data_IF_583389224357
#
_entry.id   IF_583389224357
#
_cell.length_a   1.000
_cell.length_b   1.000
_cell.length_c   1.000
_cell.angle_alpha   90.00
_cell.angle_beta   90.00
_cell.angle_gamma   90.00
#
_symmetry.space_group_name_H-M   'P 1'
#
loop_
_entity.id
_entity.type
_entity.pdbx_description
1 polymer ?
#
# COMPACT_ATOMS: atom_id res chain seq x y z
N UNK A 1 -75.87 -48.50 10.51
CA UNK A 1 -75.11 -49.94 10.54
C UNK A 1 -73.77 -49.15 10.80
N UNK A 2 -74.03 -49.24 12.39
CA UNK A 2 -72.92 -48.81 13.10
C UNK A 2 -71.73 -49.25 12.66
N UNK A 3 -70.21 -49.18 12.55
CA UNK A 3 -69.01 -50.33 13.19
C UNK A 3 -67.83 -49.34 13.83
N UNK A 4 -68.30 -49.37 15.13
CA UNK A 4 -67.38 -49.11 16.25
C UNK A 4 -65.74 -49.64 16.06
N UNK A 5 -65.00 -48.57 15.84
CA UNK A 5 -63.32 -49.45 15.39
C UNK A 5 -62.69 -48.79 16.95
N UNK A 6 -62.32 -49.56 17.67
CA UNK A 6 -61.32 -49.65 18.95
C UNK A 6 -60.07 -48.89 19.04
N UNK A 7 -60.12 -47.76 20.13
CA UNK A 7 -58.64 -47.00 20.34
C UNK A 7 -57.49 -47.78 21.04
N UNK A 8 -56.59 -47.97 20.47
CA UNK A 8 -55.44 -48.70 21.54
C UNK A 8 -55.04 -47.59 22.45
N UNK A 9 -54.97 -47.87 23.70
CA UNK A 9 -54.57 -47.08 25.06
C UNK A 9 -52.77 -46.77 24.63
N UNK A 10 -52.78 -45.72 24.85
CA UNK A 10 -51.14 -45.35 25.15
C UNK A 10 -50.70 -45.36 26.58
N UNK A 11 -49.28 -46.30 26.37
CA UNK A 11 -48.72 -47.22 27.52
C UNK A 11 -47.19 -45.57 27.56
N UNK A 12 -47.04 -45.53 28.79
CA UNK A 12 -46.31 -44.41 29.42
C UNK A 12 -45.14 -44.74 28.84
N UNK A 13 -44.28 -43.34 28.10
CA UNK A 13 -43.18 -42.99 27.58
C UNK A 13 -42.00 -42.88 28.49
N UNK A 14 -41.35 -44.02 28.48
CA UNK A 14 -40.06 -44.04 29.14
C UNK A 14 -39.20 -42.81 28.44
N UNK A 15 -38.96 -42.00 29.70
CA UNK A 15 -37.83 -40.85 29.52
C UNK A 15 -36.31 -41.54 29.10
N UNK A 16 -36.15 -41.11 27.37
CA UNK A 16 -34.80 -41.61 27.54
C UNK A 16 -34.03 -40.56 28.03
N UNK A 17 -33.14 -40.59 28.80
CA UNK A 17 -32.14 -39.33 29.27
C UNK A 17 -30.68 -39.64 28.42
N UNK A 18 -30.86 -38.38 27.69
CA UNK A 18 -29.54 -38.32 27.22
C UNK A 18 -28.28 -37.65 27.73
N UNK A 19 -26.99 -38.62 27.53
CA UNK A 19 -25.71 -37.70 28.33
C UNK A 19 -25.74 -36.82 27.51
N UNK A 20 -25.57 -35.58 28.29
CA UNK A 20 -24.80 -34.28 28.30
C UNK A 20 -23.58 -34.80 27.42
N UNK A 21 -23.41 -34.92 26.72
CA UNK A 21 -21.55 -34.48 26.22
C UNK A 21 -21.14 -33.44 26.31
N UNK A 22 -20.44 -33.11 27.47
CA UNK A 22 -19.60 -32.28 27.96
C UNK A 22 -18.35 -32.02 26.70
N UNK A 23 -18.53 -31.09 25.51
CA UNK A 23 -17.89 -30.63 24.64
C UNK A 23 -16.77 -29.78 25.33
N UNK A 24 -15.46 -30.81 25.39
CA UNK A 24 -14.44 -30.00 26.10
C UNK A 24 -13.50 -29.62 24.87
N UNK A 25 -13.93 -27.87 25.14
CA UNK A 25 -13.20 -27.14 23.97
C UNK A 25 -12.00 -26.77 24.20
N UNK A 26 -10.69 -27.68 23.75
CA UNK A 26 -9.25 -27.83 24.06
C UNK A 26 -9.12 -26.34 23.17
N UNK A 27 -8.87 -25.07 23.93
CA UNK A 27 -8.09 -24.11 23.21
C UNK A 27 -6.66 -24.55 22.77
N UNK A 28 -6.17 -25.01 21.49
CA UNK A 28 -4.69 -25.12 21.24
C UNK A 28 -4.14 -23.13 21.58
N UNK A 29 -3.38 -23.91 22.61
CA UNK A 29 -2.46 -22.27 22.53
C UNK A 29 -1.77 -22.70 21.46
N UNK A 30 -1.38 -22.13 20.67
CA UNK A 30 -0.64 -22.48 19.07
C UNK A 30 0.82 -21.30 20.15
N UNK A 31 2.01 -21.90 20.49
CA UNK A 31 3.09 -21.27 20.64
C UNK A 31 3.54 -20.41 19.73
N UNK A 32 3.23 -19.04 20.72
CA UNK A 32 3.82 -17.54 19.23
C UNK A 32 5.31 -17.71 19.81
N UNK A 33 5.66 -18.29 18.38
CA UNK A 33 7.05 -18.58 17.88
C UNK A 33 7.74 -16.78 17.49
N UNK A 34 8.69 -16.79 18.65
CA UNK A 34 9.43 -15.65 18.70
C UNK A 34 10.48 -15.67 17.54
N UNK A 35 10.41 -14.55 16.61
CA UNK A 35 10.82 -14.35 15.40
C UNK A 35 12.22 -13.54 15.56
N UNK A 36 13.25 -14.15 16.06
CA UNK A 36 14.44 -13.68 16.46
C UNK A 36 15.56 -14.24 15.30
N UNK A 37 16.64 -13.56 14.64
CA UNK A 37 17.46 -13.77 14.08
C UNK A 37 18.65 -13.41 14.32
N UNK A 38 19.23 -14.62 14.28
CA UNK A 38 20.50 -14.97 14.55
C UNK A 38 21.75 -14.82 14.08
N UNK A 39 22.89 -14.58 13.85
CA UNK A 39 23.79 -14.33 12.90
C UNK A 39 25.41 -14.95 13.99
N UNK A 40 26.11 -15.71 12.85
CA UNK A 40 28.00 -15.67 13.41
C UNK A 40 28.53 -15.20 11.93
N UNK A 41 29.60 -14.63 12.28
CA UNK A 41 30.37 -14.39 10.88
C UNK A 41 31.90 -15.44 11.19
N UNK A 42 31.95 -15.84 10.21
CA UNK A 42 32.84 -17.37 9.93
C UNK A 42 34.48 -16.94 9.86
N UNK A 43 34.90 -17.77 9.82
CA UNK A 43 37.06 -16.89 9.62
C UNK A 43 37.14 -16.40 8.15
N UNK A 44 36.34 -17.01 6.99
CA UNK A 44 36.53 -16.07 5.69
C UNK A 44 35.98 -15.01 5.56
N UNK A 45 35.07 -14.03 6.98
CA UNK A 45 34.21 -13.20 6.58
C UNK A 45 33.16 -13.25 6.35
N UNK A 46 32.20 -14.48 5.82
CA UNK A 46 30.87 -14.69 5.66
C UNK A 46 29.84 -14.98 7.08
N UNK A 47 29.25 -13.82 6.50
CA UNK A 47 28.10 -13.54 7.62
C UNK A 47 26.90 -14.64 7.25
N UNK A 48 26.86 -15.48 8.15
CA UNK A 48 25.27 -16.57 8.31
C UNK A 48 24.37 -15.87 9.55
N UNK A 49 22.91 -15.81 8.73
CA UNK A 49 21.55 -16.12 9.26
C UNK A 49 21.47 -16.94 9.74
N UNK A 50 20.29 -16.98 10.87
CA UNK A 50 19.39 -18.39 10.68
C UNK A 50 18.36 -17.57 12.52
N UNK A 51 16.78 -18.08 11.87
CA UNK A 51 16.15 -17.85 12.69
C UNK A 51 16.12 -19.37 13.89
N UNK A 52 16.53 -20.73 13.32
CA UNK A 52 17.00 -21.48 14.24
C UNK A 52 18.62 -22.10 14.39
N UNK A 53 19.16 -21.03 15.47
CA UNK A 53 20.90 -21.38 15.78
C UNK A 53 21.09 -22.34 15.67
N UNK A 54 21.46 -23.36 15.42
CA UNK A 54 22.07 -24.65 15.66
C UNK A 54 23.12 -25.03 16.13
N UNK A 55 23.97 -23.87 16.16
CA UNK A 55 25.78 -23.75 16.81
C UNK A 55 25.58 -22.83 18.02
N UNK A 56 26.69 -22.69 18.91
CA UNK A 56 26.44 -21.80 19.63
C UNK A 56 27.42 -20.72 19.19
N UNK A 57 28.16 -20.55 18.11
CA UNK A 57 28.23 -19.33 17.31
C UNK A 57 27.65 -18.34 16.82
N UNK A 58 26.32 -18.68 16.95
CA UNK A 58 25.25 -18.06 16.23
C UNK A 58 24.75 -17.16 17.60
N UNK A 59 24.85 -15.89 17.54
CA UNK A 59 24.46 -14.79 18.24
C UNK A 59 23.11 -13.77 17.68
N UNK A 60 22.38 -13.27 18.70
CA UNK A 60 21.17 -12.94 18.85
C UNK A 60 21.59 -11.28 17.64
N UNK A 61 21.12 -11.66 16.54
CA UNK A 61 21.38 -10.18 15.54
C UNK A 61 19.92 -9.22 15.66
N UNK A 62 18.96 -9.70 15.57
CA UNK A 62 17.79 -8.98 15.87
C UNK A 62 16.72 -9.50 16.86
N UNK A 63 16.41 -8.84 17.62
CA UNK A 63 15.16 -10.05 18.40
C UNK A 63 13.83 -8.88 17.74
N UNK A 64 12.85 -9.81 17.85
CA UNK A 64 11.48 -9.01 17.69
C UNK A 64 11.10 -8.74 19.09
N UNK A 65 11.28 -7.63 20.19
CA UNK A 65 10.36 -7.80 21.20
C UNK A 65 9.03 -7.38 20.96
N UNK A 66 8.35 -8.04 22.19
CA UNK A 66 6.80 -8.06 22.37
C UNK A 66 6.25 -6.52 22.33
N UNK A 67 7.23 -5.76 22.84
CA UNK A 67 7.32 -4.54 22.94
C UNK A 67 7.25 -3.37 21.51
N UNK A 68 7.63 -4.24 20.88
CA UNK A 68 7.63 -3.59 19.17
C UNK A 68 6.34 -3.14 18.73
N UNK A 69 5.37 -3.38 19.31
CA UNK A 69 3.99 -3.31 18.75
C UNK A 69 3.63 -2.26 19.02
N UNK A 70 4.13 -1.36 20.31
CA UNK A 70 4.46 0.27 20.92
C UNK A 70 4.79 1.05 19.90
N UNK A 71 6.11 0.36 19.96
CA UNK A 71 7.46 1.09 18.99
C UNK A 71 7.09 1.44 17.71
N UNK A 72 5.97 0.41 16.97
CA UNK A 72 5.68 0.42 15.47
C UNK A 72 4.46 1.03 15.24
N UNK A 73 3.88 0.90 16.22
CA UNK A 73 2.50 2.24 16.58
C UNK A 73 3.04 3.29 16.45
N UNK A 74 3.78 4.03 17.38
CA UNK A 74 4.52 5.13 17.94
C UNK A 74 4.95 5.69 16.23
N UNK A 75 5.82 4.65 15.39
CA UNK A 75 6.54 5.13 14.22
C UNK A 75 6.01 5.22 13.30
N UNK A 76 4.44 4.45 13.25
CA UNK A 76 3.48 4.21 12.19
C UNK A 76 2.67 5.70 12.24
N UNK A 77 2.11 6.01 13.50
CA UNK A 77 1.75 7.60 14.15
C UNK A 77 2.13 8.32 14.16
N UNK A 78 3.65 8.71 13.79
CA UNK A 78 4.39 9.69 13.92
C UNK A 78 4.04 10.03 12.16
N UNK A 79 4.49 8.66 11.52
CA UNK A 79 4.86 8.83 9.83
C UNK A 79 3.54 8.86 9.22
N UNK A 80 2.61 9.05 9.75
CA UNK A 80 1.20 8.98 9.16
C UNK A 80 1.23 10.61 9.48
N UNK A 81 1.43 10.98 10.92
CA UNK A 81 0.91 12.65 11.24
C UNK A 81 2.42 13.96 10.25
N UNK A 82 3.41 13.08 9.77
CA UNK A 82 4.34 13.38 9.29
C UNK A 82 3.87 13.59 7.71
N UNK A 83 3.60 12.69 7.32
CA UNK A 83 2.48 12.46 5.48
C UNK A 83 1.79 13.91 5.53
N UNK A 84 0.84 13.67 6.57
CA UNK A 84 -0.46 14.20 6.79
C UNK A 84 0.00 16.14 6.79
N UNK A 85 0.69 16.42 7.53
CA UNK A 85 1.40 17.85 7.24
C UNK A 85 2.25 18.29 6.17
N UNK A 86 2.60 16.96 5.52
CA UNK A 86 3.86 17.35 4.49
C UNK A 86 2.79 17.58 2.88
N UNK A 87 1.73 16.50 2.88
CA UNK A 87 0.15 16.87 1.94
C UNK A 87 -0.32 18.06 2.50
N UNK A 88 -0.72 18.79 3.45
CA UNK A 88 -1.23 20.01 4.04
C UNK A 88 -0.33 20.97 2.91
N UNK A 89 1.07 21.31 3.27
CA UNK A 89 2.22 21.60 2.81
C UNK A 89 1.85 22.00 1.25
N UNK A 90 1.85 21.01 0.18
CA UNK A 90 2.16 20.96 -1.02
C UNK A 90 0.35 20.89 -1.46
N UNK A 91 -0.79 20.95 -0.61
CA UNK A 91 -2.29 20.75 -1.26
C UNK A 91 -2.66 22.66 -2.16
N UNK A 92 -2.24 23.14 -1.82
CA UNK A 92 -2.73 24.49 -2.81
C UNK A 92 -1.96 24.21 -4.10
N UNK A 93 -0.84 23.91 -4.07
CA UNK A 93 0.32 23.59 -5.12
C UNK A 93 -0.06 22.85 -6.51
N UNK A 94 -0.47 21.85 -5.79
CA UNK A 94 -1.12 20.28 -6.25
C UNK A 94 -2.23 20.76 -6.62
N UNK A 95 -3.14 20.88 -5.99
CA UNK A 95 -4.61 21.57 -6.69
C UNK A 95 -4.93 22.61 -7.96
N UNK A 96 -3.88 24.02 -7.43
CA UNK A 96 -4.01 25.00 -8.87
C UNK A 96 -3.39 24.21 -9.63
N UNK A 97 -2.15 23.20 -9.36
CA UNK A 97 -1.42 22.82 -10.89
C UNK A 97 -2.13 21.51 -11.59
N UNK A 98 -3.48 20.62 -10.76
CA UNK A 98 -4.43 19.88 -11.11
C UNK A 98 -5.51 20.80 -12.18
N UNK A 99 -6.09 21.51 -11.60
CA UNK A 99 -6.78 22.84 -12.16
C UNK A 99 -6.77 23.25 -13.50
N UNK A 100 -5.06 23.92 -13.12
CA UNK A 100 -4.66 24.41 -14.46
C UNK A 100 -4.36 23.62 -15.72
N UNK A 101 -4.23 22.21 -15.88
CA UNK A 101 -3.78 20.96 -16.52
C UNK A 101 -5.36 20.18 -16.47
N UNK A 102 -6.22 20.65 -16.20
CA UNK A 102 -7.88 19.98 -16.26
C UNK A 102 -7.35 18.42 -16.21
N UNK A 103 -6.95 18.16 -14.55
CA UNK A 103 -6.51 16.90 -14.03
C UNK A 103 -7.32 16.82 -12.90
N UNK A 104 -7.82 15.24 -12.41
CA UNK A 104 -8.40 15.36 -10.56
C UNK A 104 -7.01 15.57 -10.04
N UNK A 105 -7.70 16.73 -8.83
CA UNK A 105 -6.62 16.76 -7.86
C UNK A 105 -6.40 15.46 -6.78
N UNK A 106 -7.21 14.83 -6.79
CA UNK A 106 -7.03 13.10 -6.00
C UNK A 106 -6.46 12.51 -6.69
N UNK A 107 -6.70 12.21 -8.19
CA UNK A 107 -5.20 11.53 -8.45
C UNK A 107 -4.04 12.11 -8.96
N UNK A 108 -4.03 13.30 -8.41
CA UNK A 108 -2.29 14.09 -8.54
C UNK A 108 -1.78 13.72 -7.29
N UNK A 109 -2.73 13.67 -6.53
CA UNK A 109 -2.28 13.68 -4.66
C UNK A 109 -2.04 12.18 -5.03
N UNK A 110 -2.84 10.85 -5.60
CA UNK A 110 -1.72 9.74 -5.33
C UNK A 110 -0.99 9.50 -5.99
N UNK A 111 -0.41 10.42 -7.18
CA UNK A 111 0.62 9.77 -7.87
C UNK A 111 1.62 10.13 -6.61
N UNK A 112 1.79 11.77 -6.33
CA UNK A 112 2.74 12.07 -5.58
C UNK A 112 2.80 11.66 -4.25
N UNK A 113 1.78 11.13 -3.53
CA UNK A 113 2.14 10.20 -2.57
C UNK A 113 2.37 8.62 -2.17
N UNK A 114 2.29 8.41 -4.09
CA UNK A 114 3.24 6.56 -4.07
C UNK A 114 4.46 7.35 -4.54
N UNK A 115 4.61 8.05 -5.06
CA UNK A 115 6.47 8.38 -5.77
C UNK A 115 6.85 9.33 -4.89
N UNK A 116 6.78 9.91 -3.79
CA UNK A 116 7.83 10.63 -2.81
C UNK A 116 7.48 10.59 -1.54
N UNK A 117 5.83 10.09 -1.06
CA UNK A 117 5.21 9.84 0.29
C UNK A 117 5.18 11.91 0.46
N UNK A 118 5.19 12.49 -0.35
CA UNK A 118 5.24 14.31 -0.44
C UNK A 118 6.87 14.49 -0.27
N UNK A 119 7.62 14.16 0.25
CA UNK A 119 8.94 14.29 0.15
C UNK A 119 9.66 14.83 -1.37
N UNK A 120 9.93 16.30 -1.65
CA UNK A 120 10.04 17.32 -2.02
C UNK A 120 11.88 16.95 -2.52
N UNK A 121 12.35 16.17 -1.44
CA UNK A 121 13.96 15.72 -1.48
C UNK A 121 14.26 14.75 -2.14
N UNK A 122 13.14 14.05 -2.37
CA UNK A 122 12.96 12.69 -2.47
C UNK A 122 14.02 12.23 -4.19
N UNK A 123 14.93 11.28 -3.82
CA UNK A 123 15.93 10.53 -5.20
C UNK A 123 15.85 9.07 -4.68
N UNK A 124 15.49 8.55 -6.31
CA UNK A 124 15.39 7.43 -6.51
C UNK A 124 16.90 6.89 -6.43
N UNK A 125 17.60 5.55 -6.71
CA UNK A 125 18.14 4.94 -7.20
C UNK A 125 18.93 4.88 -8.19
N UNK A 126 17.68 5.06 -9.31
CA UNK A 126 17.80 5.20 -10.54
C UNK A 126 17.99 6.46 -11.09
N UNK A 127 17.72 7.44 -9.91
CA UNK A 127 17.97 9.03 -10.18
C UNK A 127 16.62 9.94 -10.88
N UNK A 128 15.26 9.52 -10.17
CA UNK A 128 14.34 9.99 -10.35
C UNK A 128 14.49 11.35 -8.58
N UNK A 129 14.04 12.24 -9.13
CA UNK A 129 13.95 13.43 -8.47
C UNK A 129 12.67 13.94 -7.74
N UNK A 130 12.75 14.47 -6.78
CA UNK A 130 11.00 15.58 -6.00
C UNK A 130 10.53 14.63 -6.25
N UNK A 131 8.79 15.66 -6.12
CA UNK A 131 7.42 15.33 -5.43
C UNK A 131 6.74 13.90 -6.42
N UNK A 132 7.28 14.49 -7.83
CA UNK A 132 6.43 13.24 -8.58
C UNK A 132 7.43 12.57 -9.23
N UNK A 133 8.67 12.42 -8.34
CA UNK A 133 9.99 11.62 -9.27
C UNK A 133 10.32 11.32 -10.26
N UNK A 134 10.76 12.62 -11.08
CA UNK A 134 10.82 12.71 -12.29
C UNK A 134 12.35 12.45 -12.88
N UNK A 135 12.35 11.79 -13.82
CA UNK A 135 13.74 11.09 -14.42
C UNK A 135 14.37 12.27 -14.70
N UNK A 136 15.83 13.22 -15.07
CA UNK A 136 16.51 14.06 -15.55
C UNK A 136 15.80 14.02 -17.21
N UNK A 137 15.69 13.23 -17.36
CA UNK A 137 15.42 13.41 -19.21
C UNK A 137 14.11 13.94 -19.46
N UNK A 138 12.94 13.41 -18.53
CA UNK A 138 11.60 13.67 -18.71
C UNK A 138 11.24 15.08 -18.12
N UNK A 139 12.04 15.65 -16.99
CA UNK A 139 12.09 16.82 -16.93
C UNK A 139 12.19 17.84 -17.42
N UNK A 140 13.27 17.17 -18.46
CA UNK A 140 13.85 18.46 -19.44
C UNK A 140 12.74 18.33 -20.71
N UNK A 141 12.18 17.45 -21.28
CA UNK A 141 10.99 17.51 -21.98
C UNK A 141 10.05 18.86 -21.78
N UNK A 142 10.04 19.42 -20.40
CA UNK A 142 9.20 20.40 -19.69
C UNK A 142 9.75 21.66 -19.23
N UNK A 143 10.99 21.89 -19.81
CA UNK A 143 11.79 22.80 -19.18
C UNK A 143 12.03 22.88 -18.13
N UNK A 144 12.29 21.85 -16.88
CA UNK A 144 12.44 21.80 -15.99
C UNK A 144 13.96 22.32 -15.65
N UNK A 145 14.55 23.60 -14.86
CA UNK A 145 15.67 23.55 -14.16
C UNK A 145 16.22 23.21 -13.44
N UNK A 146 15.13 23.10 -11.81
CA UNK A 146 15.53 22.41 -11.38
C UNK A 146 14.58 21.31 -10.78
N UNK A 147 14.81 20.20 -10.51
CA UNK A 147 14.10 18.86 -10.13
C UNK A 147 14.09 19.13 -8.74
N UNK A 148 14.58 19.87 -7.84
CA UNK A 148 14.23 19.98 -6.14
C UNK A 148 13.05 21.40 -6.14
N UNK A 149 13.09 21.92 -7.39
CA UNK A 149 11.64 23.19 -7.05
C UNK A 149 10.80 22.06 -6.97
N UNK A 150 9.85 22.14 -6.08
CA UNK A 150 8.27 21.57 -6.09
C UNK A 150 7.06 22.34 -6.97
N UNK A 151 7.39 23.25 -7.59
CA UNK A 151 6.67 23.72 -8.48
C UNK A 151 6.93 23.49 -10.00
N UNK A 152 8.33 23.54 -10.20
CA UNK A 152 8.27 23.09 -11.74
C UNK A 152 8.31 21.37 -11.65
N UNK A 153 9.24 20.72 -10.29
CA UNK A 153 8.78 19.11 -10.41
C UNK A 153 7.28 18.90 -10.59
N UNK A 154 6.07 19.25 -10.14
CA UNK A 154 4.93 18.71 -9.99
C UNK A 154 4.49 19.75 -11.33
N UNK A 155 4.79 20.77 -12.03
CA UNK A 155 4.01 21.02 -13.05
C UNK A 155 4.59 20.33 -14.16
N UNK A 156 5.71 19.74 -14.19
CA UNK A 156 6.31 19.10 -15.50
C UNK A 156 5.62 17.49 -14.96
N UNK A 157 5.51 17.03 -13.53
CA UNK A 157 4.85 15.84 -13.66
C UNK A 157 3.64 15.37 -14.20
N UNK A 158 3.22 16.20 -13.82
CA UNK A 158 1.57 16.68 -14.01
C UNK A 158 1.24 17.13 -15.81
N UNK A 159 1.97 17.90 -16.26
CA UNK A 159 2.39 17.90 -17.38
C UNK A 159 2.40 16.23 -18.56
N UNK A 160 3.26 15.80 -17.58
CA UNK A 160 3.59 14.08 -18.44
C UNK A 160 2.24 13.30 -18.15
N UNK A 161 1.74 13.37 -17.06
CA UNK A 161 0.61 12.80 -16.37
C UNK A 161 -0.48 12.91 -17.44
N UNK A 162 -0.87 14.20 -17.67
CA UNK A 162 -1.98 14.52 -19.03
C UNK A 162 -1.57 14.09 -19.96
N UNK A 163 -0.45 14.66 -20.41
CA UNK A 163 0.11 13.64 -22.09
C UNK A 163 -0.56 12.23 -21.99
N UNK A 164 0.16 11.72 -21.02
CA UNK A 164 -0.19 10.11 -21.06
C UNK A 164 -1.86 9.59 -20.92
N UNK A 165 -2.57 10.60 -20.18
CA UNK A 165 -3.88 10.39 -20.65
C UNK A 165 -4.48 10.63 -21.59
N UNK A 166 -4.53 11.33 -22.41
CA UNK A 166 -4.20 11.86 -24.01
C UNK A 166 -4.15 10.41 -24.72
N UNK A 167 -2.54 10.04 -24.62
CA UNK A 167 -2.05 9.10 -25.35
C UNK A 167 -2.71 7.23 -25.26
N UNK A 168 -3.70 7.41 -23.83
CA UNK A 168 -4.13 5.69 -23.31
C UNK A 168 -5.79 6.03 -23.23
N UNK A 169 -6.37 7.10 -24.28
CA UNK A 169 -8.24 7.59 -23.81
C UNK A 169 -8.37 7.91 -22.52
N UNK A 170 -7.71 7.90 -21.71
CA UNK A 170 -7.98 7.95 -19.98
C UNK A 170 -7.97 6.85 -19.34
N UNK A 171 -7.53 5.55 -20.04
CA UNK A 171 -7.47 4.38 -19.31
C UNK A 171 -6.17 4.21 -18.06
N UNK A 172 -6.89 4.80 -17.09
CA UNK A 172 -5.49 5.16 -16.05
C UNK A 172 -4.77 4.20 -15.68
N UNK A 173 -5.23 2.79 -15.90
CA UNK A 173 -4.37 1.37 -15.67
C UNK A 173 -3.14 1.52 -16.31
N UNK A 174 -3.06 1.79 -17.70
CA UNK A 174 -2.18 2.53 -18.80
C UNK A 174 -1.41 3.50 -18.70
N UNK A 175 -2.15 4.52 -18.35
CA UNK A 175 -1.65 5.82 -17.55
C UNK A 175 -0.21 5.45 -16.75
N UNK A 176 -0.50 4.87 -15.64
CA UNK A 176 -0.27 5.11 -14.39
C UNK A 176 0.99 3.87 -14.89
N UNK A 177 0.70 2.64 -15.67
CA UNK A 177 2.14 1.93 -15.97
C UNK A 177 2.86 2.80 -16.81
N UNK A 178 2.30 3.65 -17.49
CA UNK A 178 3.15 4.15 -18.68
C UNK A 178 4.10 5.45 -17.87
N UNK A 179 3.63 6.02 -16.89
CA UNK A 179 4.27 6.88 -16.13
C UNK A 179 5.09 6.13 -15.39
N UNK A 180 5.41 4.96 -15.06
CA UNK A 180 6.16 4.24 -14.02
C UNK A 180 7.34 3.95 -14.56
N UNK A 181 6.74 3.15 -16.14
CA UNK A 181 7.66 2.24 -16.73
C UNK A 181 8.06 2.52 -18.04
N UNK A 182 7.72 4.03 -18.40
CA UNK A 182 7.32 4.76 -19.60
C UNK A 182 6.39 3.94 -20.67
N UNK A 183 6.30 5.25 -21.72
CA UNK A 183 4.94 4.76 -22.49
C UNK A 183 5.58 3.34 -23.61
N UNK A 184 6.56 3.68 -23.95
CA UNK A 184 7.24 2.78 -25.02
C UNK A 184 7.31 1.27 -24.25
N UNK A 185 8.00 1.45 -22.70
CA UNK A 185 7.20 -0.14 -22.09
C UNK A 185 5.43 -0.67 -22.65
N UNK A 186 4.59 0.37 -22.42
CA UNK A 186 3.65 0.01 -22.56
C UNK A 186 3.02 -0.28 -23.69
N UNK A 187 3.57 0.18 -24.66
CA UNK A 187 3.80 0.21 -26.73
C UNK A 187 4.31 -1.23 -26.65
N UNK A 188 5.36 -1.73 -26.25
CA UNK A 188 5.94 -2.99 -26.48
C UNK A 188 5.54 -3.97 -26.19
N UNK A 189 4.30 -3.58 -24.86
CA UNK A 189 3.37 -4.79 -24.53
C UNK A 189 1.89 -5.31 -24.77
N UNK A 190 1.95 -4.06 -26.16
CA UNK A 190 0.70 -4.32 -27.15
C UNK A 190 -0.58 -3.55 -25.90
N UNK A 191 -0.13 -2.06 -25.18
CA UNK A 191 -0.70 -1.42 -24.36
C UNK A 191 -1.45 -2.04 -23.84
N UNK A 192 -0.84 -2.80 -23.19
CA UNK A 192 -0.88 -3.94 -21.61
C UNK A 192 0.36 -3.36 -20.39
N UNK A 193 -0.71 -3.56 -19.34
CA UNK A 193 0.88 -2.89 -17.89
C UNK A 193 1.50 -4.27 -18.16
N UNK A 194 2.86 -3.53 -18.54
CA UNK A 194 4.20 -4.69 -18.68
C UNK A 194 3.94 -5.32 -17.45
N UNK A 195 4.83 -6.32 -17.34
CA UNK A 195 4.83 -7.60 -16.37
C UNK A 195 6.23 -7.48 -15.53
N UNK A 196 6.50 -6.23 -15.46
CA UNK A 196 7.26 -5.64 -14.29
C UNK A 196 7.22 -5.21 -13.14
N UNK A 197 7.54 -6.00 -11.94
CA UNK A 197 7.30 -6.32 -10.56
C UNK A 197 7.18 -4.94 -9.93
N UNK A 198 7.80 -3.89 -10.15
CA UNK A 198 7.65 -2.90 -9.83
C UNK A 198 5.91 -1.68 -10.24
N UNK A 199 6.30 -1.93 -11.54
CA UNK A 199 5.17 -1.43 -11.95
C UNK A 199 3.46 -2.14 -12.02
N UNK A 200 3.52 -3.57 -11.67
CA UNK A 200 2.56 -4.35 -11.03
C UNK A 200 2.12 -4.33 -9.85
N UNK A 201 2.63 -3.45 -8.52
CA UNK A 201 2.65 -3.25 -7.35
C UNK A 201 2.29 -1.36 -7.37
N UNK A 202 2.70 -0.61 -8.38
CA UNK A 202 3.08 0.93 -8.60
C UNK A 202 1.53 1.17 -9.36
N UNK A 203 0.56 0.50 -10.08
CA UNK A 203 -0.79 0.80 -10.45
C UNK A 203 -1.52 0.51 -9.73
N UNK A 204 -1.90 -0.90 -8.73
CA UNK A 204 -2.78 -0.86 -8.05
C UNK A 204 -2.34 0.08 -6.68
N UNK A 205 -1.67 0.16 -6.26
CA UNK A 205 -0.88 1.52 -5.15
C UNK A 205 -1.48 2.14 -5.19
N UNK A 206 -1.22 3.89 -6.60
CA UNK A 206 -1.85 4.22 -7.04
C UNK A 206 -3.32 4.64 -6.72
N UNK A 207 -4.31 3.41 -7.80
CA UNK A 207 -5.64 3.54 -7.85
C UNK A 207 -5.92 3.45 -6.46
N UNK A 208 -5.32 2.76 -5.28
CA UNK A 208 -6.11 2.34 -4.12
C UNK A 208 -6.09 3.70 -3.65
N UNK A 209 -4.78 4.49 -3.44
CA UNK A 209 -4.39 6.43 -2.80
C UNK A 209 -5.70 6.93 -3.64
N UNK A 210 -5.76 7.05 -4.82
CA UNK A 210 -7.12 7.79 -5.66
C UNK A 210 -8.29 7.58 -5.34
N UNK A 211 -9.00 6.29 -4.84
CA UNK A 211 -10.15 6.15 -4.79
C UNK A 211 -10.44 6.67 -3.04
N UNK A 212 -9.20 6.94 -2.32
CA UNK A 212 -9.39 7.12 -0.63
C UNK A 212 -9.19 8.68 -0.63
N UNK A 213 -8.54 9.29 -1.87
CA UNK A 213 -8.72 10.99 -1.87
C UNK A 213 -9.90 11.16 -2.40
N UNK A 214 -10.68 10.68 -2.96
CA UNK A 214 -12.00 10.93 -3.66
C UNK A 214 -12.83 10.31 -2.80
N UNK A 215 -12.31 10.07 -1.45
CA UNK A 215 -13.46 9.75 -0.07
C UNK A 215 -13.77 11.22 0.72
N UNK A 216 -12.45 11.69 0.55
CA UNK A 216 -12.22 12.78 1.60
C UNK A 216 -12.85 13.91 1.11
N UNK A 217 -13.76 14.33 2.02
CA UNK A 217 -14.40 15.93 1.77
C UNK A 217 -13.12 16.89 1.31
N UNK A 218 -13.50 17.47 -0.09
CA UNK A 218 -12.52 18.61 -0.03
C UNK A 218 -12.59 19.61 1.28
N UNK A 219 -10.92 19.97 1.74
CA UNK A 219 -10.86 21.10 2.78
C UNK A 219 -12.12 22.35 2.43
N UNK A 220 -13.33 22.46 2.72
CA UNK A 220 -13.40 23.93 2.04
C UNK A 220 -12.66 25.15 2.63
N UNK A 221 -11.74 26.36 2.41
CA UNK A 221 -10.97 27.08 3.65
C UNK A 221 -12.37 27.94 4.05
N UNK A 222 -12.15 27.48 5.36
CA UNK A 222 -13.58 28.76 6.47
C UNK A 222 -12.60 29.66 6.12
N UNK A 223 -13.05 31.17 4.75
CA UNK A 223 -13.07 32.35 5.15
C UNK A 223 -13.30 32.80 6.68
N UNK A 224 -12.17 33.15 7.06
CA UNK A 224 -12.70 33.95 8.57
C UNK A 224 -12.31 35.57 8.07
#
# INVERSE_FOLDING_TARGET
MAILTCLPRAGPARGRQRPALLTVLLLLLAPVVDANIYAFTDADGTTHFSNVPQDKRYRLALSTPRDNAEITAGKRKTGTAYRASQRARWSQLIDSTAQTLNLDAALLHAVIATESGYNWRAVSPKGAIGLMQLMPATAGRYGVTDLYDPGQNVRAGAQYLRELMGRFDNDLRLVLAAYNAGEQAVARYGNRVPPYQETMQYVPRVLGNYARNQQRPLAVPEYR
#
